data_IF_028929719666
#
_entry.id   IF_028929719666
#
_cell.length_a   1.000
_cell.length_b   1.000
_cell.length_c   1.000
_cell.angle_alpha   90.00
_cell.angle_beta   90.00
_cell.angle_gamma   90.00
#
_symmetry.space_group_name_H-M   'P 1'
#
loop_
_entity.id
_entity.type
_entity.pdbx_description
1 polymer ?
#
# COMPACT_ATOMS: atom_id res chain seq x y z
N UNK A 1 -14.71 -0.62 -21.58
CA UNK A 1 -13.28 -1.22 -21.35
C UNK A 1 -13.50 -1.94 -19.81
N UNK A 2 -12.89 -2.65 -19.93
CA UNK A 2 -13.03 -3.41 -18.07
C UNK A 2 -12.15 -2.73 -17.15
N UNK A 3 -13.02 -2.27 -15.95
CA UNK A 3 -12.47 -1.89 -14.99
C UNK A 3 -11.26 -2.64 -13.84
N UNK A 4 -10.49 -2.02 -13.95
CA UNK A 4 -9.31 -2.27 -12.85
C UNK A 4 -9.96 -2.41 -11.46
N UNK A 5 -10.32 -3.74 -10.53
CA UNK A 5 -10.97 -4.36 -9.45
C UNK A 5 -9.81 -4.15 -8.61
N UNK A 6 -9.78 -3.16 -7.31
CA UNK A 6 -8.84 -2.81 -6.30
C UNK A 6 -9.76 -3.49 -5.28
N UNK A 7 -8.98 -4.55 -4.04
CA UNK A 7 -10.00 -4.51 -2.80
C UNK A 7 -8.69 -3.94 -1.83
N UNK A 8 -9.23 -2.94 -0.66
CA UNK A 8 -8.25 -2.54 0.04
C UNK A 8 -8.76 -2.90 1.60
N UNK A 9 -7.61 -3.82 2.01
CA UNK A 9 -7.13 -4.33 3.30
C UNK A 9 -7.39 -3.45 4.26
N UNK A 10 -7.92 -2.62 5.37
CA UNK A 10 -8.02 -1.67 5.82
C UNK A 10 -8.78 -0.30 5.79
N UNK A 11 -8.67 0.58 6.41
CA UNK A 11 -9.22 2.24 5.77
C UNK A 11 -7.90 3.05 6.75
N UNK A 12 -7.02 3.01 6.32
CA UNK A 12 -6.18 3.56 7.04
C UNK A 12 -6.37 5.23 7.17
N UNK A 13 -5.75 6.16 7.97
CA UNK A 13 -5.83 7.83 7.51
C UNK A 13 -5.02 8.24 6.41
N UNK A 14 -4.14 7.26 5.75
CA UNK A 14 -3.11 7.88 4.45
C UNK A 14 -3.97 6.78 2.85
N UNK A 15 -4.53 6.13 3.52
CA UNK A 15 -5.64 5.91 2.11
C UNK A 15 -7.24 6.27 1.97
N UNK A 16 -7.36 6.80 3.17
CA UNK A 16 -8.74 8.15 3.48
C UNK A 16 -8.08 9.37 2.62
N UNK A 17 -7.18 10.20 3.10
CA UNK A 17 -6.80 11.17 2.73
C UNK A 17 -5.95 10.78 1.38
N UNK A 18 -5.69 9.94 0.83
CA UNK A 18 -4.43 10.23 0.02
C UNK A 18 -4.96 9.21 -1.77
N UNK A 19 -5.21 8.05 -0.98
CA UNK A 19 -5.13 7.54 -2.30
C UNK A 19 -6.85 7.10 -2.35
N UNK A 20 -7.61 7.14 -1.66
CA UNK A 20 -9.32 7.04 -2.27
C UNK A 20 -9.75 8.13 -3.18
N UNK A 21 -8.98 9.51 -2.81
CA UNK A 21 -9.27 10.78 -3.68
C UNK A 21 -8.85 10.58 -4.88
N UNK A 22 -7.30 10.10 -4.93
CA UNK A 22 -7.11 10.29 -6.39
C UNK A 22 -7.57 8.89 -7.08
N UNK A 23 -8.04 7.79 -6.81
CA UNK A 23 -8.47 6.87 -7.23
C UNK A 23 -9.66 6.60 -8.15
N UNK A 24 -10.96 7.95 -6.98
CA UNK A 24 -11.95 8.31 -7.30
C UNK A 24 -12.19 8.84 -8.60
N UNK A 25 -10.64 9.55 -8.78
CA UNK A 25 -11.06 10.39 -10.09
C UNK A 25 -10.78 9.56 -11.27
N UNK A 26 -10.05 7.92 -11.23
CA UNK A 26 -10.10 7.11 -12.27
C UNK A 26 -11.12 6.30 -12.75
N UNK A 27 -12.12 6.85 -13.58
CA UNK A 27 -13.17 5.92 -13.89
C UNK A 27 -12.93 4.46 -14.84
N UNK A 28 -11.51 3.91 -14.67
CA UNK A 28 -11.18 2.91 -15.24
C UNK A 28 -11.04 2.17 -13.83
N UNK A 29 -10.87 2.47 -12.53
CA UNK A 29 -10.88 1.35 -11.71
C UNK A 29 -12.22 1.35 -10.83
N UNK A 30 -12.35 0.38 -10.08
CA UNK A 30 -13.90 -0.32 -9.77
C UNK A 30 -13.09 -0.38 -8.42
N UNK A 31 -13.26 0.38 -7.09
CA UNK A 31 -12.64 -0.49 -5.40
C UNK A 31 -13.99 -0.41 -4.77
N UNK A 32 -13.66 -1.67 -3.95
CA UNK A 32 -13.84 -2.00 -3.05
C UNK A 32 -13.36 -2.22 -1.12
N UNK A 33 -13.36 -1.43 -0.26
CA UNK A 33 -12.96 -1.61 1.49
C UNK A 33 -13.56 -2.47 2.06
N UNK A 34 -12.72 -3.71 2.75
CA UNK A 34 -13.04 -3.80 3.81
C UNK A 34 -12.44 -3.44 4.96
N UNK A 35 -12.81 -3.53 5.93
CA UNK A 35 -12.39 -2.73 7.57
C UNK A 35 -13.26 -3.75 8.35
N UNK A 36 -12.32 -4.02 9.43
CA UNK A 36 -12.81 -4.69 11.01
C UNK A 36 -12.98 -3.71 11.66
N UNK A 37 -12.14 -2.76 11.73
CA UNK A 37 -12.37 -1.83 12.89
C UNK A 37 -13.41 -0.73 12.71
N UNK A 38 -13.79 -0.48 11.56
CA UNK A 38 -14.86 0.72 11.24
C UNK A 38 -15.97 -0.08 11.04
N UNK A 39 -17.07 0.00 12.23
CA UNK A 39 -18.48 0.18 11.50
C UNK A 39 -19.07 0.89 10.09
N UNK A 40 -20.08 0.37 10.10
CA UNK A 40 -20.63 1.14 8.31
C UNK A 40 -20.75 2.74 8.52
N UNK A 41 -20.30 3.45 9.26
CA UNK A 41 -20.74 5.08 9.55
C UNK A 41 -20.64 5.78 8.08
N UNK A 42 -21.28 6.21 7.54
CA UNK A 42 -21.43 7.01 5.99
C UNK A 42 -19.88 7.03 5.13
N UNK A 43 -19.61 5.96 5.13
CA UNK A 43 -18.28 5.62 4.50
C UNK A 43 -18.81 5.02 3.29
N UNK A 44 -19.14 5.42 1.99
CA UNK A 44 -19.24 5.10 0.46
C UNK A 44 -17.98 4.13 0.33
N UNK A 45 -18.40 2.50 0.29
CA UNK A 45 -17.46 1.79 -0.71
C UNK A 45 -16.88 0.43 0.88
N UNK A 46 -17.56 0.93 1.88
CA UNK A 46 -17.00 -0.03 2.87
C UNK A 46 -18.02 -1.33 2.86
N UNK A 47 -18.01 -2.22 2.29
CA UNK A 47 -18.50 -3.14 2.18
C UNK A 47 -18.50 -4.61 2.99
N UNK A 48 -17.80 -4.92 3.56
CA UNK A 48 -16.96 -6.21 4.08
C UNK A 48 -16.03 -5.73 5.11
N UNK A 49 -16.51 -6.18 6.23
CA UNK A 49 -15.89 -6.37 7.56
C UNK A 49 -14.96 -7.89 7.32
N UNK A 50 -14.73 -8.66 6.72
CA UNK A 50 -14.19 -10.02 6.64
C UNK A 50 -13.55 -9.95 5.22
N UNK A 51 -11.95 -10.57 5.67
CA UNK A 51 -11.16 -9.93 4.41
C UNK A 51 -11.26 -11.70 3.29
N UNK A 52 -11.10 -13.11 3.99
CA UNK A 52 -11.69 -13.57 3.25
C UNK A 52 -12.67 -14.10 2.51
N UNK A 53 -14.21 -13.48 3.31
CA UNK A 53 -15.13 -13.12 2.36
C UNK A 53 -15.22 -12.11 1.47
N UNK A 54 -14.70 -11.07 1.90
CA UNK A 54 -14.13 -9.74 0.50
C UNK A 54 -14.05 -10.12 -0.89
N UNK A 55 -12.68 -11.18 -0.32
CA UNK A 55 -11.99 -11.44 -1.77
C UNK A 55 -12.73 -12.49 -2.60
N UNK A 56 -13.74 -13.28 -2.32
CA UNK A 56 -14.43 -14.57 -2.59
C UNK A 56 -15.73 -13.59 -3.94
N UNK A 57 -16.19 -12.65 -2.92
CA UNK A 57 -17.27 -11.91 -3.36
C UNK A 57 -16.85 -11.24 -4.52
N UNK A 58 -15.75 -10.14 -4.22
CA UNK A 58 -15.86 -9.14 -5.30
C UNK A 58 -14.62 -9.48 -5.78
N UNK A 59 -13.71 -10.72 -5.82
CA UNK A 59 -12.89 -11.36 -7.19
C UNK A 59 -12.36 -10.16 -7.28
N UNK A 60 -11.17 -9.48 -6.15
CA UNK A 60 -10.36 -8.70 -7.38
C UNK A 60 -9.16 -8.67 -8.25
N UNK A 61 -8.76 -7.77 -8.90
CA UNK A 61 -7.70 -7.88 -9.81
C UNK A 61 -6.34 -7.68 -9.02
N UNK A 62 -6.82 -6.59 -8.29
CA UNK A 62 -5.46 -6.54 -6.90
C UNK A 62 -6.13 -6.40 -5.81
N UNK A 63 -4.93 -6.38 -4.74
CA UNK A 63 -5.44 -6.03 -3.27
C UNK A 63 -4.39 -5.40 -2.91
N UNK A 64 -5.05 -4.26 -2.24
CA UNK A 64 -3.98 -3.14 -1.54
C UNK A 64 -4.09 -3.19 -0.19
N UNK A 65 -3.17 -3.14 0.84
CA UNK A 65 -3.15 -3.66 2.17
C UNK A 65 -2.72 -2.08 3.01
N UNK A 66 -3.43 -1.95 3.92
CA UNK A 66 -3.10 -0.39 4.55
C UNK A 66 -3.70 -0.85 5.99
N UNK A 67 -3.13 -1.53 6.55
CA UNK A 67 -3.15 -2.27 7.73
C UNK A 67 -2.36 -1.70 8.61
N UNK A 68 -2.09 -1.99 10.05
CA UNK A 68 -0.72 -2.18 10.86
C UNK A 68 0.28 -2.94 10.31
N UNK A 69 1.69 -2.99 10.73
CA UNK A 69 3.18 -3.34 9.75
C UNK A 69 2.91 -4.60 10.32
N UNK A 70 2.67 -4.92 11.45
CA UNK A 70 2.64 -6.19 11.76
C UNK A 70 1.70 -7.27 11.20
N UNK A 71 0.64 -6.96 10.66
CA UNK A 71 -0.30 -7.78 9.68
C UNK A 71 0.09 -7.74 8.31
N UNK A 72 1.02 -6.60 7.48
CA UNK A 72 1.54 -6.83 6.51
C UNK A 72 1.58 -7.75 5.80
N UNK A 73 2.71 -8.79 6.03
CA UNK A 73 3.30 -10.49 6.02
C UNK A 73 2.05 -11.12 6.37
N UNK A 74 1.92 -11.31 7.09
CA UNK A 74 0.64 -12.24 7.12
C UNK A 74 -1.07 -12.60 5.83
N UNK A 75 -1.01 -10.64 5.53
CA UNK A 75 -1.96 -10.87 4.87
C UNK A 75 -1.29 -11.15 3.26
N UNK A 76 -0.24 -10.23 2.80
CA UNK A 76 0.45 -10.25 1.53
C UNK A 76 0.45 -11.82 1.59
N UNK A 77 1.19 -12.81 2.35
CA UNK A 77 1.33 -14.13 1.83
C UNK A 77 0.28 -14.61 1.76
N UNK A 78 -1.08 -14.54 2.54
CA UNK A 78 -2.10 -15.15 2.41
C UNK A 78 -2.92 -14.85 0.97
N UNK A 79 -2.67 -13.49 0.32
CA UNK A 79 -3.41 -13.26 -0.65
C UNK A 79 -2.57 -13.54 -2.12
N UNK A 80 -1.35 -13.15 -1.73
CA UNK A 80 -0.33 -14.20 -2.86
C UNK A 80 -0.34 -15.63 -3.10
N UNK A 81 -1.11 -16.19 -2.14
CA UNK A 81 -1.20 -17.72 -1.91
C UNK A 81 -2.74 -18.08 -2.74
N UNK A 82 -3.38 -17.18 -2.49
CA UNK A 82 -4.78 -17.04 -3.18
C UNK A 82 -4.82 -16.57 -4.85
N UNK A 83 -3.78 -16.10 -5.11
CA UNK A 83 -3.21 -16.06 -6.84
C UNK A 83 -3.72 -14.53 -7.19
N UNK A 84 -3.86 -13.85 -5.76
CA UNK A 84 -3.90 -12.07 -6.59
C UNK A 84 -2.97 -11.53 -6.46
N UNK A 85 -2.96 -10.71 -7.21
CA UNK A 85 -1.86 -9.28 -7.40
C UNK A 85 -2.09 -8.57 -5.73
N UNK A 86 -0.77 -7.85 -5.21
CA UNK A 86 -0.46 -7.13 -4.26
C UNK A 86 0.13 -6.27 -4.00
N UNK A 87 -0.43 -4.71 -3.34
CA UNK A 87 0.22 -3.88 -3.26
C UNK A 87 0.55 -3.51 -1.53
N UNK A 88 1.40 -3.27 -0.69
CA UNK A 88 1.22 -3.01 0.81
C UNK A 88 1.93 -1.90 1.05
N UNK A 89 1.44 -1.06 2.16
CA UNK A 89 1.64 0.20 2.18
C UNK A 89 3.22 0.03 2.96
N UNK A 90 3.87 0.85 3.16
CA UNK A 90 5.12 0.58 3.28
C UNK A 90 5.42 0.76 5.27
N UNK A 91 6.51 -0.04 5.75
CA UNK A 91 6.67 -1.12 4.93
C UNK A 91 6.41 -2.58 4.76
N UNK A 92 7.14 -2.90 3.68
CA UNK A 92 6.16 -4.28 3.24
C UNK A 92 6.07 -5.30 4.52
N UNK A 93 7.37 -5.58 4.84
CA UNK A 93 7.23 -6.09 5.76
C UNK A 93 8.34 -5.81 7.12
N UNK A 94 8.53 -6.18 8.13
CA UNK A 94 9.31 -5.83 9.41
C UNK A 94 10.29 -7.09 9.20
N UNK A 95 11.08 -7.59 8.39
CA UNK A 95 12.08 -8.68 8.56
C UNK A 95 12.69 -9.05 7.17
N UNK A 96 13.51 -8.67 6.66
CA UNK A 96 13.98 -8.94 5.24
C UNK A 96 13.81 -10.28 5.14
N UNK A 97 13.91 -11.73 5.88
CA UNK A 97 13.32 -12.89 5.66
C UNK A 97 12.44 -13.07 5.15
N UNK A 98 11.41 -12.26 6.03
CA UNK A 98 9.53 -12.28 5.37
C UNK A 98 9.64 -11.53 4.26
N UNK A 99 10.26 -10.73 3.79
CA UNK A 99 10.05 -9.83 2.52
C UNK A 99 10.91 -11.01 1.53
N UNK A 100 11.61 -11.66 1.61
CA UNK A 100 12.21 -12.60 0.74
C UNK A 100 11.27 -13.79 0.01
N UNK A 101 10.68 -14.29 1.39
CA UNK A 101 9.72 -15.18 1.55
C UNK A 101 8.47 -14.75 -0.06
N UNK A 102 7.92 -13.16 0.53
CA UNK A 102 6.78 -12.69 -0.13
C UNK A 102 7.20 -12.97 -1.69
N UNK A 103 8.44 -12.56 -1.96
CA UNK A 103 9.21 -12.27 -3.48
C UNK A 103 9.41 -13.64 -4.36
N UNK A 104 9.39 -14.73 -3.24
CA UNK A 104 9.52 -16.25 -3.65
C UNK A 104 8.39 -16.49 -3.70
N UNK A 105 7.18 -16.03 -3.53
CA UNK A 105 5.78 -16.71 -3.45
C UNK A 105 5.06 -15.90 -4.74
N UNK A 106 5.31 -14.73 -4.68
CA UNK A 106 5.08 -14.25 -5.63
C UNK A 106 5.92 -14.13 -7.44
N UNK A 107 6.95 -14.48 -7.48
CA UNK A 107 7.57 -14.84 -8.60
C UNK A 107 7.41 -16.46 -9.09
N UNK A 108 7.13 -16.99 -8.10
CA UNK A 108 6.76 -18.83 -8.26
C UNK A 108 5.26 -18.58 -8.98
N UNK A 109 4.28 -17.69 -8.55
CA UNK A 109 3.15 -17.44 -8.83
C UNK A 109 2.63 -16.72 -10.23
N UNK A 110 3.90 -16.28 -10.53
CA UNK A 110 3.58 -14.94 -11.87
C UNK A 110 2.58 -13.45 -11.21
N UNK A 111 2.63 -13.19 -9.89
CA UNK A 111 1.65 -12.12 -9.62
C UNK A 111 3.09 -11.38 -9.28
N UNK A 112 2.04 -10.05 -9.21
CA UNK A 112 2.98 -8.56 -9.04
C UNK A 112 2.82 -8.59 -7.43
N UNK A 113 4.01 -8.23 -6.58
CA UNK A 113 3.90 -7.83 -5.58
C UNK A 113 4.81 -6.69 -5.26
N UNK A 114 4.57 -5.18 -4.46
CA UNK A 114 5.13 -4.15 -4.70
C UNK A 114 4.93 -3.50 -3.34
N UNK A 115 5.71 -2.59 -3.05
CA UNK A 115 5.74 -1.62 -1.85
C UNK A 115 5.04 -0.68 -2.14
N UNK A 116 4.35 -0.14 -1.33
CA UNK A 116 4.16 1.63 -1.68
C UNK A 116 4.61 2.89 -1.62
N UNK A 117 5.61 2.86 -2.38
CA UNK A 117 7.23 3.72 -2.56
C UNK A 117 7.01 4.75 -2.79
N UNK A 118 5.93 5.74 -2.88
CA UNK A 118 5.61 7.13 -3.17
C UNK A 118 6.44 7.95 -3.93
N UNK A 119 8.09 8.06 -3.25
CA UNK A 119 8.74 8.96 -3.50
C UNK A 119 9.43 8.49 -5.23
N UNK A 120 9.25 7.47 -5.62
CA UNK A 120 9.73 6.43 -6.79
C UNK A 120 9.01 7.53 -7.90
N UNK A 121 8.04 7.68 -7.71
CA UNK A 121 7.11 8.70 -8.57
C UNK A 121 7.23 10.56 -8.57
N UNK A 122 7.82 10.62 -7.64
CA UNK A 122 7.80 11.79 -7.41
C UNK A 122 9.17 12.62 -8.16
N UNK A 123 9.00 13.47 -9.09
CA UNK A 123 9.39 14.55 -10.05
C UNK A 123 10.82 14.92 -9.92
N UNK A 124 10.90 14.92 -8.43
CA UNK A 124 12.31 15.79 -7.16
C UNK A 124 12.87 14.90 -7.74
N UNK A 125 12.61 13.65 -7.27
CA UNK A 125 13.26 11.87 -7.05
C UNK A 125 14.15 11.88 -8.14
N UNK A 126 12.98 12.50 -9.14
CA UNK A 126 13.80 11.57 -10.77
C UNK A 126 14.68 12.39 -11.16
N UNK A 127 14.62 14.11 -10.96
CA UNK A 127 15.78 14.91 -10.79
C UNK A 127 16.75 14.57 -10.71
N UNK A 128 16.85 14.26 -8.86
CA UNK A 128 17.85 14.16 -8.11
C UNK A 128 18.89 12.67 -8.74
N UNK A 129 17.67 11.74 -9.25
CA UNK A 129 18.58 10.66 -9.67
C UNK A 129 19.49 10.73 -10.99
N UNK A 130 18.52 11.74 -12.02
CA UNK A 130 19.15 12.22 -12.86
C UNK A 130 20.67 12.45 -12.80
N UNK A 131 20.83 14.15 -12.15
CA UNK A 131 22.06 14.45 -11.53
C UNK A 131 22.87 13.30 -10.88
N UNK A 132 22.33 12.09 -10.44
CA UNK A 132 23.08 11.24 -9.67
C UNK A 132 24.07 10.57 -10.78
N UNK A 133 23.39 10.33 -12.15
CA UNK A 133 23.94 9.54 -12.89
C UNK A 133 25.11 10.16 -13.67
N UNK A 134 25.01 11.44 -13.70
CA UNK A 134 26.03 12.07 -14.43
C UNK A 134 27.20 12.03 -13.61
N UNK A 135 27.22 12.11 -12.32
CA UNK A 135 28.49 11.52 -11.71
C UNK A 135 28.90 10.55 -11.55
N UNK A 136 30.33 10.20 -12.24
CA UNK A 136 31.55 8.97 -11.79
C UNK A 136 31.20 8.58 -10.48
N UNK A 137 31.97 9.61 -9.75
CA UNK A 137 32.43 9.35 -8.07
C UNK A 137 31.60 9.63 -7.01
N UNK A 138 30.77 9.71 -6.51
CA UNK A 138 29.80 10.08 -5.47
C UNK A 138 30.64 9.29 -4.09
N UNK A 139 31.31 10.24 -3.70
CA UNK A 139 31.47 9.44 -2.24
C UNK A 139 30.77 9.96 -1.16
N UNK A 140 30.39 10.75 -1.24
CA UNK A 140 29.06 11.10 0.21
C UNK A 140 27.90 12.03 -0.63
N UNK A 141 26.75 11.32 0.80
CA UNK A 141 25.40 11.80 0.15
C UNK A 141 24.69 11.87 1.46
N UNK A 142 24.27 13.82 1.63
CA UNK A 142 23.86 13.98 3.32
C UNK A 142 22.14 14.44 2.83
N UNK A 143 21.49 14.10 3.45
CA UNK A 143 20.17 14.39 3.49
C UNK A 143 19.43 15.11 4.77
N UNK A 144 18.54 15.78 4.46
CA UNK A 144 17.87 16.70 5.98
C UNK A 144 16.33 16.41 5.84
N UNK A 145 15.74 16.03 6.61
CA UNK A 145 14.54 15.73 6.93
C UNK A 145 14.13 16.54 7.61
N UNK A 146 13.24 18.12 7.57
CA UNK A 146 12.89 18.61 8.84
C UNK A 146 10.84 18.56 8.63
N UNK A 147 10.81 18.49 10.40
CA UNK A 147 9.50 18.19 10.16
C UNK A 147 9.04 19.07 11.27
N UNK A 148 8.32 20.38 11.17
CA UNK A 148 8.07 21.16 11.53
C UNK A 148 6.91 20.85 13.09
N UNK A 149 7.20 21.37 14.39
CA UNK A 149 6.82 20.77 15.78
C UNK A 149 5.46 20.91 15.80
N UNK A 150 4.72 21.80 15.00
CA UNK A 150 2.96 21.15 14.70
C UNK A 150 2.18 20.41 14.07
N UNK A 151 3.02 19.86 13.47
CA UNK A 151 2.72 18.87 12.18
C UNK A 151 2.98 17.22 13.03
N UNK A 152 3.42 16.97 14.08
CA UNK A 152 4.07 16.09 15.08
C UNK A 152 2.35 15.67 15.95
N UNK A 153 1.80 16.90 16.16
CA UNK A 153 0.64 16.87 16.95
C UNK A 153 -0.46 16.35 16.09
N UNK A 154 -0.52 16.24 14.74
CA UNK A 154 -1.54 15.76 13.97
C UNK A 154 -1.10 14.25 13.68
N UNK A 155 0.19 13.66 13.74
CA UNK A 155 0.24 12.52 13.37
C UNK A 155 -0.04 11.82 14.25
N UNK A 156 -1.34 11.50 14.59
CA UNK A 156 -2.22 10.46 15.79
C UNK A 156 -1.60 9.32 14.99
N UNK A 157 -0.39 8.53 15.72
CA UNK A 157 -0.08 7.41 16.04
C UNK A 157 -1.36 6.86 16.83
N UNK A 158 -2.66 6.59 16.51
CA UNK A 158 -3.70 5.78 16.60
C UNK A 158 -3.07 4.25 16.35
N UNK A 159 -2.08 3.82 17.46
CA UNK A 159 -2.17 2.47 17.33
C UNK A 159 -3.32 1.76 17.36
N UNK A 160 -3.85 1.40 16.47
CA UNK A 160 -5.40 0.54 16.88
C UNK A 160 -4.43 -1.04 17.11
N UNK A 161 -4.53 -1.05 18.48
CA UNK A 161 -4.69 -2.45 19.53
C UNK A 161 -5.70 -3.26 19.29
#
# INVERSE_FOLDING_TARGET
MKKIKILFFGYSSFLKRRVIPSIKKNKKIEYVICSKSKKKDNIENILFNDYLQSLKVFNPDLVYISLINSLHYKYAKLILKKGFHVIVDKPITLSYKKTRELLKIAKKNKLLLAESTLFNYHKVFNSMLNLCRGQKNIQNIKSYFHVPIGYLKHVDCEADM
#
